data_IF_328505989371
#
_entry.id   IF_328505989371
#
_cell.length_a   1.000
_cell.length_b   1.000
_cell.length_c   1.000
_cell.angle_alpha   90.00
_cell.angle_beta   90.00
_cell.angle_gamma   90.00
#
_symmetry.space_group_name_H-M   'P 1'
#
loop_
_entity.id
_entity.type
_entity.pdbx_description
1 polymer ?
#
# COMPACT_ATOMS: atom_id res chain seq x y z
N UNK A 1 6.80 -22.93 26.91
CA UNK A 1 5.85 -22.58 27.41
C UNK A 1 5.96 -20.69 25.83
N UNK A 2 4.59 -20.59 26.21
CA UNK A 2 4.24 -19.44 25.45
C UNK A 2 4.36 -18.33 26.24
N UNK A 3 4.66 -17.38 25.84
CA UNK A 3 4.73 -15.87 26.35
C UNK A 3 3.18 -15.67 27.38
N UNK A 4 1.68 -16.14 26.94
CA UNK A 4 1.18 -15.81 28.14
C UNK A 4 0.66 -16.95 29.28
N UNK A 5 1.63 -17.82 29.17
CA UNK A 5 1.30 -19.25 29.80
C UNK A 5 1.39 -18.76 30.92
N UNK A 6 1.89 -18.37 31.97
CA UNK A 6 2.09 -18.03 33.16
C UNK A 6 0.67 -17.17 33.93
N UNK A 7 -0.24 -16.82 32.71
CA UNK A 7 -1.35 -16.05 33.22
C UNK A 7 -2.11 -16.64 32.69
N UNK A 8 -2.32 -18.58 32.05
CA UNK A 8 -3.40 -19.25 32.29
C UNK A 8 -4.10 -19.34 30.45
N UNK A 9 -2.96 -18.68 29.66
CA UNK A 9 -3.11 -18.92 28.14
C UNK A 9 -2.95 -20.51 28.05
N UNK A 10 -3.97 -21.22 27.48
CA UNK A 10 -3.53 -22.66 26.75
C UNK A 10 -3.65 -22.45 25.23
N UNK A 11 -2.44 -22.51 24.20
CA UNK A 11 -2.83 -22.62 22.96
C UNK A 11 -3.28 -23.76 22.70
N UNK A 12 -3.51 -24.99 23.10
CA UNK A 12 -4.14 -25.65 22.56
C UNK A 12 -5.55 -25.91 23.09
N UNK A 13 -6.16 -25.40 23.14
CA UNK A 13 -7.77 -24.82 24.33
C UNK A 13 -8.58 -23.95 23.82
N UNK A 14 -7.36 -22.93 23.95
CA UNK A 14 -8.02 -21.12 23.40
C UNK A 14 -8.28 -20.88 22.50
N UNK A 15 -7.33 -21.23 21.51
CA UNK A 15 -7.46 -21.17 20.16
C UNK A 15 -8.80 -21.27 19.39
N UNK A 16 -9.89 -20.50 19.09
CA UNK A 16 -11.08 -21.04 18.21
C UNK A 16 -10.53 -21.16 17.00
N UNK A 17 -9.90 -20.49 16.11
CA UNK A 17 -9.82 -20.54 14.68
C UNK A 17 -8.61 -19.77 14.47
N UNK A 18 -7.78 -20.70 13.64
CA UNK A 18 -6.57 -19.69 12.90
C UNK A 18 -6.59 -19.51 11.55
N UNK A 19 -6.92 -18.11 11.03
CA UNK A 19 -7.22 -17.94 9.19
C UNK A 19 -5.62 -17.20 8.36
N UNK A 20 -5.17 -17.85 7.28
CA UNK A 20 -3.72 -17.21 7.06
C UNK A 20 -4.58 -16.49 5.89
N UNK A 21 -3.79 -15.39 5.29
CA UNK A 21 -4.44 -14.53 4.12
C UNK A 21 -2.60 -14.87 3.81
N UNK A 22 -2.02 -15.43 2.56
CA UNK A 22 -1.19 -15.03 1.95
C UNK A 22 -1.01 -13.93 0.50
N UNK A 23 -1.17 -12.72 0.73
CA UNK A 23 -0.55 -11.92 -0.56
C UNK A 23 0.44 -11.40 -0.81
N UNK A 24 0.96 -11.92 -1.56
CA UNK A 24 2.30 -12.12 -2.11
C UNK A 24 3.02 -10.51 -2.59
N UNK A 25 1.93 -9.57 -2.70
CA UNK A 25 1.47 -8.27 -3.12
C UNK A 25 0.23 -7.58 -2.85
N UNK A 26 0.70 -7.72 -1.33
CA UNK A 26 -0.32 -7.04 -0.86
C UNK A 26 -0.73 -5.71 -0.59
N UNK A 27 1.02 -4.89 -0.13
CA UNK A 27 1.42 -3.79 -0.14
C UNK A 27 1.70 -2.62 -1.73
N UNK A 28 1.35 -1.71 -2.05
CA UNK A 28 2.45 -1.42 -3.04
C UNK A 28 3.54 -0.82 -2.20
N UNK A 29 4.66 -0.56 -2.93
CA UNK A 29 6.17 -0.26 -2.69
C UNK A 29 5.91 1.54 -2.04
N UNK A 30 6.44 1.49 -0.81
CA UNK A 30 6.26 2.90 -0.23
C UNK A 30 8.30 2.80 0.07
N UNK A 31 8.55 4.07 0.14
CA UNK A 31 9.66 4.40 -0.12
C UNK A 31 10.78 4.08 1.41
N UNK A 32 11.60 3.40 1.13
CA UNK A 32 12.60 3.15 2.50
C UNK A 32 13.33 3.99 2.61
N UNK A 33 14.13 4.99 3.53
CA UNK A 33 15.04 5.76 3.49
C UNK A 33 16.46 5.16 3.55
N UNK A 34 16.31 3.85 3.90
CA UNK A 34 17.44 3.21 4.19
C UNK A 34 18.46 2.87 3.07
N UNK A 35 17.34 2.14 1.64
CA UNK A 35 17.67 1.71 0.77
C UNK A 35 17.64 2.56 -0.60
N UNK A 36 16.61 3.59 -0.60
CA UNK A 36 15.41 4.25 -1.40
C UNK A 36 16.65 5.62 -1.74
N UNK A 37 16.71 5.96 -3.29
CA UNK A 37 17.28 7.50 -2.93
C UNK A 37 16.45 8.30 -2.09
N UNK A 38 17.37 8.86 -1.08
CA UNK A 38 16.86 10.59 0.25
C UNK A 38 16.29 11.52 -0.64
N UNK A 39 15.80 11.34 -2.11
CA UNK A 39 15.53 12.27 -2.53
C UNK A 39 13.48 12.12 -2.81
N UNK A 40 13.23 10.75 -2.75
CA UNK A 40 12.03 10.00 -3.21
C UNK A 40 11.25 10.73 -1.93
N UNK A 41 10.34 10.44 -2.27
CA UNK A 41 9.24 11.36 -1.52
C UNK A 41 7.25 11.13 -2.17
N UNK A 42 6.38 11.64 -1.48
CA UNK A 42 5.93 11.26 -2.27
C UNK A 42 5.34 12.43 -3.41
N UNK A 43 5.93 13.31 -3.71
CA UNK A 43 6.09 14.34 -4.85
C UNK A 43 7.75 14.55 -5.67
N UNK A 44 7.98 13.28 -5.28
CA UNK A 44 9.71 13.05 -6.14
C UNK A 44 9.96 11.18 -6.35
N UNK A 45 9.84 10.27 -7.64
CA UNK A 45 10.32 9.42 -7.40
C UNK A 45 9.32 8.76 -8.62
N UNK A 46 9.63 7.87 -8.70
CA UNK A 46 9.66 6.80 -10.45
C UNK A 46 7.25 6.73 -10.39
N UNK A 47 6.93 6.31 -9.10
CA UNK A 47 5.78 6.61 -9.17
C UNK A 47 4.92 7.62 -10.24
N UNK A 48 5.62 8.94 -10.11
CA UNK A 48 5.02 10.42 -10.66
C UNK A 48 5.43 9.67 -12.18
N UNK A 49 6.06 9.16 -12.94
CA UNK A 49 6.73 8.63 -13.97
C UNK A 49 5.66 7.64 -14.63
N UNK A 50 5.57 6.87 -13.74
CA UNK A 50 4.63 5.04 -14.31
C UNK A 50 3.49 6.11 -14.14
N UNK A 51 2.90 7.06 -13.40
CA UNK A 51 0.98 7.14 -12.85
C UNK A 51 1.30 8.37 -14.31
N UNK A 52 1.85 8.55 -15.16
CA UNK A 52 2.02 9.65 -15.81
C UNK A 52 0.32 9.56 -17.16
N UNK A 53 -0.35 10.02 -17.34
CA UNK A 53 -1.68 9.75 -18.86
C UNK A 53 -0.54 9.43 -19.64
N UNK A 54 -1.75 8.69 -20.59
CA UNK A 54 -0.90 7.80 -21.77
C UNK A 54 -2.58 8.38 -22.70
N UNK A 55 -2.15 9.62 -23.11
CA UNK A 55 -3.30 10.17 -24.32
C UNK A 55 -4.67 10.38 -23.19
N UNK A 56 -5.84 9.06 -23.54
CA UNK A 56 -6.76 9.38 -22.82
C UNK A 56 -6.70 8.32 -21.23
N UNK A 57 -6.08 7.93 -21.14
CA UNK A 57 -5.49 6.71 -19.91
C UNK A 57 -5.07 7.45 -18.47
N UNK A 58 -5.77 7.59 -17.74
CA UNK A 58 -5.13 7.61 -16.22
C UNK A 58 -4.46 6.68 -15.70
N UNK A 59 -3.87 6.78 -14.73
CA UNK A 59 -3.57 5.45 -14.12
C UNK A 59 -4.01 5.84 -12.50
N UNK A 60 -4.74 4.88 -11.77
CA UNK A 60 -4.86 5.07 -10.33
C UNK A 60 -5.01 3.63 -9.39
N UNK A 61 -4.37 4.36 -8.42
CA UNK A 61 -4.08 2.68 -7.58
C UNK A 61 -2.90 3.06 -6.01
N UNK A 62 -3.16 2.50 -5.13
CA UNK A 62 -2.03 2.89 -4.26
C UNK A 62 -0.19 3.28 -4.99
N UNK A 63 -0.53 2.29 -6.06
CA UNK A 63 0.86 2.13 -6.21
C UNK A 63 1.40 3.44 -6.96
N UNK A 64 0.61 4.33 -7.91
CA UNK A 64 0.63 5.26 -8.27
C UNK A 64 0.85 6.51 -7.55
N UNK A 65 0.41 5.94 -5.84
CA UNK A 65 0.80 6.99 -5.13
C UNK A 65 2.32 6.62 -4.24
N UNK A 66 2.61 5.62 -4.62
CA UNK A 66 3.90 5.02 -3.58
C UNK A 66 3.38 5.01 -2.53
N UNK A 67 2.25 4.59 -2.08
CA UNK A 67 1.66 4.75 -0.66
C UNK A 67 0.48 3.69 -0.60
N UNK A 68 0.35 2.67 0.03
CA UNK A 68 0.02 1.02 0.19
C UNK A 68 -1.31 1.51 1.17
N UNK A 69 -1.85 2.58 1.21
CA UNK A 69 -3.12 2.46 2.40
C UNK A 69 -3.99 2.95 1.04
N UNK A 70 -5.59 2.90 1.91
CA UNK A 70 -6.79 2.69 1.01
C UNK A 70 -6.85 4.33 0.81
N UNK A 71 -6.03 4.81 1.42
CA UNK A 71 -6.74 6.91 1.36
C UNK A 71 -5.56 7.18 -0.12
N UNK A 72 -4.71 6.58 -0.30
CA UNK A 72 -3.64 6.65 -1.50
C UNK A 72 -3.93 6.42 -2.66
N UNK A 73 -5.32 5.36 -2.41
CA UNK A 73 -5.60 4.84 -3.89
C UNK A 73 -6.96 5.57 -3.82
N UNK A 74 -8.05 6.02 -2.94
CA UNK A 74 -8.37 7.32 -3.26
C UNK A 74 -8.23 8.80 -3.75
N UNK A 75 -7.34 8.95 -3.17
CA UNK A 75 -6.75 10.51 -3.67
C UNK A 75 -6.31 10.30 -5.02
N UNK A 76 -5.63 9.35 -5.20
CA UNK A 76 -5.24 8.45 -7.02
C UNK A 76 -6.01 8.98 -8.04
N UNK A 77 -7.20 8.14 -7.42
CA UNK A 77 -8.88 8.00 -8.29
C UNK A 77 -8.97 9.65 -8.45
N UNK A 78 -9.51 10.52 -7.46
CA UNK A 78 -9.81 11.30 -7.44
C UNK A 78 -8.88 12.31 -8.68
N UNK A 79 -7.71 12.26 -8.30
CA UNK A 79 -6.71 12.73 -9.31
C UNK A 79 -6.55 12.40 -10.76
N UNK A 80 -7.30 11.18 -11.44
CA UNK A 80 -7.54 10.29 -12.41
C UNK A 80 -8.65 10.91 -12.88
N UNK A 81 -9.45 11.23 -12.05
CA UNK A 81 -10.79 11.85 -12.37
C UNK A 81 -10.47 13.52 -13.28
N UNK A 82 -10.08 14.22 -12.07
CA UNK A 82 -9.41 15.50 -12.37
C UNK A 82 -8.81 15.67 -13.98
N UNK A 83 -7.29 14.78 -13.62
CA UNK A 83 -7.09 14.38 -15.32
C UNK A 83 -7.74 14.46 -16.33
N UNK A 84 -9.21 13.08 -16.44
CA UNK A 84 -10.03 13.02 -17.41
C UNK A 84 -10.98 14.04 -17.86
N UNK A 85 -11.11 15.23 -16.85
CA UNK A 85 -12.32 16.31 -16.99
C UNK A 85 -11.54 17.49 -17.76
N UNK A 86 -10.03 17.46 -17.60
CA UNK A 86 -9.00 18.88 -17.83
C UNK A 86 -8.57 18.52 -19.29
N UNK A 87 -9.24 17.38 -20.27
CA UNK A 87 -8.83 17.09 -21.38
C UNK A 87 -9.40 18.08 -22.92
#
# INVERSE_FOLDING_TARGET
SGMLGPHGFDAEHDIAAITVNRWPHGYAYEYNELYDPADWSPKNGPHLKGRAPIGRISIANSDSSAYAYVNGAFDAAVRAVGEQLSV
#
